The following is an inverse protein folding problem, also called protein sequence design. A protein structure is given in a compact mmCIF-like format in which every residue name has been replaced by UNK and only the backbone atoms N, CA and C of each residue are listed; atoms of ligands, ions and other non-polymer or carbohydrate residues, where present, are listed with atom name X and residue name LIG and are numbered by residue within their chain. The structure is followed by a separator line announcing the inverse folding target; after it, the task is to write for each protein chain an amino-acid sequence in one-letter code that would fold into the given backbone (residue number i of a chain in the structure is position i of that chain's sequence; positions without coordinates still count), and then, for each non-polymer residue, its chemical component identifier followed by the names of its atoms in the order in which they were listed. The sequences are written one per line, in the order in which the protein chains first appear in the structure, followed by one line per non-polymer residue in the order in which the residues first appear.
data_IF_395837852593
#
_entry.id   IF_395837852593
#
_cell.length_a   1.000
_cell.length_b   1.000
_cell.length_c   1.000
_cell.angle_alpha   90.00
_cell.angle_beta   90.00
_cell.angle_gamma   90.00
#
_symmetry.space_group_name_H-M   'P 1'
#
loop_
_entity.id
_entity.type
_entity.pdbx_description
1 polymer ?
#
# COMPACT_ATOMS: atom_id res chain seq x y z
N UNK A 1 -10.71 9.13 21.42
CA UNK A 1 -10.44 9.04 23.17
C UNK A 1 -10.95 10.31 23.59
N UNK A 2 -11.25 11.05 23.15
CA UNK A 2 -11.71 12.65 24.41
C UNK A 2 -10.91 13.17 24.67
N UNK A 3 -9.40 13.01 24.34
CA UNK A 3 -8.52 13.65 24.95
C UNK A 3 -7.84 14.27 23.95
N UNK A 4 -7.27 15.38 23.91
CA UNK A 4 -6.34 16.30 22.97
C UNK A 4 -5.21 15.53 22.72
N UNK A 5 -5.23 15.56 21.34
CA UNK A 5 -4.35 14.58 20.42
C UNK A 5 -2.58 15.11 20.99
N UNK A 6 -1.65 13.97 21.05
CA UNK A 6 -0.33 14.52 21.66
C UNK A 6 0.22 15.71 19.76
N UNK A 7 1.05 16.37 20.30
CA UNK A 7 1.28 17.47 19.73
C UNK A 7 2.36 16.77 18.05
N UNK A 8 3.39 15.71 18.81
CA UNK A 8 4.39 15.27 18.06
C UNK A 8 3.43 13.77 17.12
N UNK A 9 2.38 13.14 17.57
CA UNK A 9 1.35 12.11 17.27
C UNK A 9 0.70 12.60 15.96
N UNK A 10 -0.16 14.05 16.22
CA UNK A 10 -0.68 14.78 15.54
C UNK A 10 0.36 15.18 14.19
N UNK A 11 1.27 15.42 13.58
CA UNK A 11 2.43 16.07 13.06
C UNK A 11 2.77 14.49 12.47
N UNK A 12 3.12 13.45 12.99
CA UNK A 12 3.72 12.40 12.38
C UNK A 12 1.96 11.66 11.16
N UNK A 13 1.19 12.00 12.01
CA UNK A 13 0.25 11.51 11.22
C UNK A 13 -1.15 12.32 10.21
N UNK A 14 -0.28 13.91 10.18
CA UNK A 14 -0.58 14.94 9.10
C UNK A 14 0.73 14.08 7.78
N UNK A 15 1.66 14.19 8.47
CA UNK A 15 2.84 13.64 7.82
C UNK A 15 2.49 12.48 6.25
N UNK A 16 2.10 11.75 7.02
CA UNK A 16 1.53 10.14 6.47
C UNK A 16 0.56 10.19 6.05
N UNK A 17 -0.72 11.28 6.06
CA UNK A 17 -1.82 11.92 5.00
C UNK A 17 -1.38 12.51 3.98
N UNK A 18 -0.33 13.36 4.10
CA UNK A 18 0.08 14.29 3.03
C UNK A 18 1.12 13.34 2.25
N UNK A 19 1.77 12.50 2.13
CA UNK A 19 3.27 11.46 1.80
C UNK A 19 2.14 10.71 0.97
N UNK A 20 0.74 10.16 1.57
CA UNK A 20 0.10 8.69 0.66
C UNK A 20 -1.53 9.65 -0.04
N UNK A 21 -1.55 11.03 -0.17
CA UNK A 21 -2.02 11.70 -0.69
C UNK A 21 -2.83 11.12 -2.24
N UNK A 22 -1.78 11.44 -3.25
CA UNK A 22 -1.52 11.07 -4.40
C UNK A 22 -0.15 10.13 -5.13
N UNK A 23 -0.55 9.20 -5.88
CA UNK A 23 0.72 8.73 -6.27
C UNK A 23 0.72 8.28 -7.62
N UNK A 24 0.11 9.19 -8.46
CA UNK A 24 0.12 9.25 -10.18
C UNK A 24 -1.14 7.76 -10.40
N UNK A 25 -1.07 7.27 -11.51
CA UNK A 25 -2.12 6.50 -12.00
C UNK A 25 -1.73 5.07 -11.37
N UNK A 26 -1.82 4.92 -10.30
CA UNK A 26 -1.98 3.36 -9.28
C UNK A 26 -2.87 2.41 -10.12
N UNK A 27 -2.91 1.49 -9.32
CA UNK A 27 -4.28 0.50 -9.54
C UNK A 27 -5.85 1.20 -9.40
N UNK A 28 -5.76 1.91 -8.56
CA UNK A 28 -7.08 2.33 -7.67
C UNK A 28 -7.17 3.69 -7.95
N UNK A 29 -6.55 4.50 -8.52
CA UNK A 29 -6.61 5.76 -8.78
C UNK A 29 -7.01 5.47 -10.70
N UNK A 30 -6.15 4.75 -11.02
CA UNK A 30 -6.78 3.88 -12.87
C UNK A 30 -8.47 3.35 -12.49
N UNK A 31 -8.79 2.41 -11.96
CA UNK A 31 -10.07 2.44 -11.21
C UNK A 31 -11.16 3.94 -11.30
N UNK A 32 -10.85 4.45 -10.04
CA UNK A 32 -11.30 5.62 -9.94
C UNK A 32 -11.34 6.66 -11.14
N UNK A 33 -10.81 6.27 -12.59
CA UNK A 33 -10.63 7.07 -13.87
C UNK A 33 -11.56 6.29 -14.73
N UNK A 34 -11.61 4.96 -14.57
CA UNK A 34 -12.05 4.32 -15.23
C UNK A 34 -14.28 4.54 -15.21
N UNK A 35 -13.95 4.30 -13.35
CA UNK A 35 -15.63 4.81 -13.64
C UNK A 35 -16.14 6.14 -13.56
N UNK A 36 -15.22 7.24 -13.68
CA UNK A 36 -15.20 8.47 -13.69
C UNK A 36 -15.59 8.58 -15.30
N UNK A 37 -14.79 7.62 -16.45
CA UNK A 37 -14.92 8.05 -17.84
C UNK A 37 -16.00 7.54 -18.73
N UNK A 38 -16.82 6.55 -17.68
CA UNK A 38 -18.06 5.80 -17.85
C UNK A 38 -19.78 7.44 -17.92
N UNK A 39 -19.14 8.41 -17.55
CA UNK A 39 -19.91 10.04 -17.13
C UNK A 39 -20.39 9.11 -15.61
N UNK A 40 -20.29 8.27 -14.85
CA UNK A 40 -21.00 7.87 -13.65
C UNK A 40 -20.30 8.85 -12.69
N UNK A 41 -21.13 8.69 -11.41
CA UNK A 41 -20.89 10.13 -10.62
C UNK A 41 -19.44 9.70 -9.78
N UNK A 42 -18.94 11.04 -8.63
CA UNK A 42 -17.67 10.61 -8.17
C UNK A 42 -17.69 9.88 -6.74
N UNK A 43 -18.89 9.50 -6.23
CA UNK A 43 -19.36 8.51 -5.10
C UNK A 43 -18.97 6.96 -5.46
N UNK A 44 -19.45 6.74 -6.94
CA UNK A 44 -19.02 5.54 -7.64
C UNK A 44 -18.14 5.46 -7.93
N UNK A 45 -16.81 6.40 -8.83
CA UNK A 45 -15.63 5.97 -8.79
C UNK A 45 -14.66 6.38 -7.80
N UNK A 46 -15.05 6.49 -6.36
CA UNK A 46 -14.44 6.92 -4.81
C UNK A 46 -14.62 5.51 -4.37
N UNK A 47 -15.67 4.61 -4.42
CA UNK A 47 -16.01 3.12 -4.31
C UNK A 47 -15.41 2.39 -4.83
N UNK A 48 -15.24 2.51 -6.67
CA UNK A 48 -14.42 1.86 -7.38
C UNK A 48 -12.78 1.79 -6.68
N UNK A 49 -12.44 3.23 -6.45
CA UNK A 49 -10.78 3.06 -5.51
C UNK A 49 -10.89 2.33 -4.79
N UNK A 50 -12.03 2.14 -4.01
CA UNK A 50 -11.49 1.47 -2.97
C UNK A 50 -11.77 0.35 -2.70
N UNK A 51 -12.62 -0.65 -3.43
CA UNK A 51 -13.08 -1.61 -3.68
C UNK A 51 -11.40 -2.27 -4.35
N UNK A 52 -10.58 -1.33 -5.48
CA UNK A 52 -8.98 -1.51 -5.40
C UNK A 52 -8.24 -1.90 -4.33
N UNK A 53 -8.24 -0.57 -3.71
CA UNK A 53 -7.39 -0.36 -3.15
C UNK A 53 -7.00 -1.10 -1.51
N UNK A 54 -8.13 -1.66 -1.27
CA UNK A 54 -8.50 -2.92 -0.31
C UNK A 54 -7.65 -4.05 -0.75
N UNK A 55 -7.27 -4.49 -1.77
CA UNK A 55 -6.28 -5.64 -2.21
C UNK A 55 -5.00 -5.64 -1.68
N UNK A 56 -4.56 -7.01 -1.69
CA UNK A 56 -3.15 -7.27 -0.73
C UNK A 56 -2.12 -6.98 -1.33
N UNK A 57 -2.51 -6.75 -2.73
CA UNK A 57 -0.80 -6.13 -3.68
C UNK A 57 -0.85 -4.71 -3.74
N UNK A 58 -2.10 -3.91 -2.97
CA UNK A 58 -2.04 -2.74 -3.10
C UNK A 58 -2.11 -2.48 -1.77
N UNK A 59 -2.79 -1.62 -1.47
CA UNK A 59 -3.02 -0.53 -0.18
C UNK A 59 -3.64 -1.65 1.29
N UNK A 60 -4.00 -2.72 0.98
CA UNK A 60 -3.74 -3.66 2.37
C UNK A 60 -2.34 -3.94 2.57
N UNK A 61 -1.34 -3.74 1.98
CA UNK A 61 0.08 -4.17 1.83
C UNK A 61 0.51 -3.65 3.07
N UNK A 62 0.21 -2.15 3.84
CA UNK A 62 0.72 -1.95 4.96
C UNK A 62 -0.04 -2.70 6.49
N UNK A 63 -0.88 -3.13 5.91
CA UNK A 63 -1.95 -4.42 7.23
C UNK A 63 -0.95 -5.52 6.95
N UNK A 64 -0.32 -5.96 6.00
CA UNK A 64 0.23 -6.99 5.86
C UNK A 64 1.66 -6.89 6.55
N UNK A 65 2.55 -5.70 6.01
CA UNK A 65 3.57 -5.37 6.97
C UNK A 65 3.65 -5.38 8.53
N UNK A 66 2.61 -4.64 8.71
CA UNK A 66 2.30 -4.42 10.44
C UNK A 66 2.08 -6.17 11.15
N UNK A 67 1.35 -7.36 10.21
CA UNK A 67 1.32 -8.74 10.46
C UNK A 67 2.61 -9.38 10.61
N UNK A 68 3.44 -8.92 9.38
CA UNK A 68 5.04 -9.69 9.32
C UNK A 68 5.99 -8.92 10.66
N UNK A 69 5.49 -7.72 11.13
CA UNK A 69 6.10 -7.15 12.52
C UNK A 69 5.91 -7.79 13.64
N UNK A 70 4.75 -7.93 13.34
CA UNK A 70 3.81 -8.94 14.79
C UNK A 70 3.99 -9.90 15.06
N UNK A 71 4.29 -10.87 14.05
CA UNK A 71 4.88 -12.23 13.53
C UNK A 71 6.41 -12.48 13.67
N UNK A 72 7.48 -11.79 13.56
CA UNK A 72 8.77 -11.28 13.99
C UNK A 72 9.10 -10.59 15.56
N UNK A 73 8.35 -10.45 16.03
CA UNK A 73 7.89 -9.99 17.55
C UNK A 73 9.20 -9.39 18.72
N UNK A 74 10.43 -9.89 18.25
CA UNK A 74 11.85 -9.05 18.85
C UNK A 74 12.28 -8.99 17.53
N UNK A 75 13.41 -8.20 18.06
CA UNK A 75 15.23 -7.47 17.17
C UNK A 75 15.28 -8.91 16.82
N UNK A 76 15.73 -9.73 18.25
CA UNK A 76 16.42 -11.17 17.81
C UNK A 76 15.92 -12.09 16.90
N UNK A 77 14.57 -11.77 16.49
CA UNK A 77 13.72 -13.26 15.88
C UNK A 77 14.04 -12.19 14.20
N UNK A 78 14.90 -11.26 14.34
CA UNK A 78 14.33 -10.89 12.36
C UNK A 78 15.40 -11.45 11.63
N UNK A 79 16.54 -12.23 12.14
CA UNK A 79 17.47 -12.90 11.35
C UNK A 79 16.81 -14.12 10.92
N UNK A 80 16.63 -15.23 12.11
CA UNK A 80 15.67 -16.38 11.90
C UNK A 80 14.40 -16.16 11.37
N UNK A 81 13.64 -15.16 11.25
CA UNK A 81 12.58 -15.27 10.93
C UNK A 81 12.58 -14.82 8.93
N UNK A 82 13.61 -13.95 8.58
CA UNK A 82 14.00 -13.85 7.49
C UNK A 82 14.21 -14.81 6.94
N UNK A 83 15.40 -15.88 7.30
CA UNK A 83 15.51 -16.69 6.83
C UNK A 83 14.90 -17.92 6.19
N UNK A 84 13.72 -17.96 7.03
CA UNK A 84 12.49 -18.82 7.24
C UNK A 84 11.67 -18.26 5.83
N UNK A 85 11.47 -17.11 5.98
CA UNK A 85 10.55 -16.70 5.03
C UNK A 85 11.36 -16.68 3.94
N UNK A 86 12.61 -16.80 3.49
CA UNK A 86 13.25 -16.71 2.01
C UNK A 86 13.14 -18.16 1.96
N UNK A 87 13.62 -19.04 2.82
CA UNK A 87 13.60 -20.21 2.54
C UNK A 87 12.27 -20.73 1.96
N UNK A 88 10.66 -20.41 2.31
CA UNK A 88 9.47 -20.75 2.03
C UNK A 88 8.93 -19.82 0.54
N UNK A 89 10.26 -18.86 -0.05
CA UNK A 89 9.54 -18.08 -0.64
C UNK A 89 8.29 -17.25 -0.53
N UNK A 90 8.35 -16.88 0.87
CA UNK A 90 7.00 -15.70 1.55
C UNK A 90 7.76 -14.67 0.92
N UNK A 91 7.24 -13.61 0.70
CA UNK A 91 7.46 -12.11 0.41
C UNK A 91 7.65 -11.05 1.63
N UNK A 92 8.53 -10.85 1.88
CA UNK A 92 9.11 -9.58 2.94
C UNK A 92 8.69 -8.45 2.73
N UNK A 93 7.28 -8.37 3.32
CA UNK A 93 5.89 -6.98 3.35
C UNK A 93 6.76 -5.75 3.11
N UNK A 94 6.46 -4.65 1.96
CA UNK A 94 7.24 -3.65 2.29
C UNK A 94 8.43 -3.07 1.78
N UNK A 95 8.77 -3.95 0.86
CA UNK A 95 10.06 -4.42 0.65
C UNK A 95 9.73 -4.37 -0.96
N UNK A 96 10.35 -3.09 -1.87
CA UNK A 96 10.30 -2.99 -3.26
C UNK A 96 8.85 -2.59 -3.58
N UNK A 97 8.89 -1.74 -4.93
CA UNK A 97 8.01 -1.19 -5.38
C UNK A 97 8.19 -1.31 -7.44
N UNK A 98 6.56 -0.94 -7.36
CA UNK A 98 6.15 -1.25 -8.47
C UNK A 98 6.97 -0.13 -9.61
N UNK A 99 6.96 1.10 -9.28
CA UNK A 99 7.87 2.47 -10.16
C UNK A 99 9.20 2.57 -9.70
N UNK A 100 9.12 2.67 -8.48
CA UNK A 100 10.56 3.25 -8.15
C UNK A 100 11.45 1.95 -7.68
N UNK A 101 13.15 2.02 -8.34
CA UNK A 101 13.95 1.17 -8.84
C UNK A 101 14.93 1.33 -7.33
N UNK A 102 14.65 2.80 -6.60
CA UNK A 102 15.30 3.14 -5.73
C UNK A 102 14.54 2.65 -4.27
N UNK A 103 15.35 3.24 -3.29
CA UNK A 103 14.58 3.20 -1.74
C UNK A 103 12.86 4.71 -2.29
N UNK A 104 12.12 4.42 -2.05
CA UNK A 104 10.89 4.61 -1.77
C UNK A 104 11.12 6.36 -1.30
N UNK A 105 10.91 7.42 -1.78
CA UNK A 105 11.26 8.80 -1.16
C UNK A 105 10.71 9.01 0.06
N UNK A 106 9.23 8.42 0.11
CA UNK A 106 8.45 8.61 1.28
C UNK A 106 8.46 8.20 2.26
N UNK A 107 9.55 6.63 2.19
CA UNK A 107 9.88 5.94 3.24
C UNK A 107 11.24 6.60 4.43
N UNK A 108 11.48 7.41 3.90
CA UNK A 108 12.88 7.93 4.67
C UNK A 108 12.02 9.31 5.98
N UNK A 109 11.08 10.22 5.12
CA UNK A 109 10.51 11.00 6.19
C UNK A 109 9.51 10.27 7.10
N UNK A 110 8.54 8.85 6.64
CA UNK A 110 7.96 8.00 7.83
C UNK A 110 8.87 7.97 8.81
N UNK A 111 10.19 6.87 8.50
CA UNK A 111 11.29 6.42 9.13
C UNK A 111 11.76 7.48 10.55
N UNK A 112 11.91 8.75 9.84
CA UNK A 112 11.93 10.06 11.04
C UNK A 112 11.02 10.35 11.89
N UNK A 113 9.97 10.61 11.49
CA UNK A 113 8.54 10.77 12.13
C UNK A 113 8.79 9.31 13.79
N UNK A 114 8.52 8.21 12.97
CA UNK A 114 9.27 6.78 14.17
C UNK A 114 10.29 7.21 15.00
N UNK A 115 11.37 7.54 14.18
CA UNK A 115 12.15 7.71 14.91
C UNK A 115 12.04 9.04 16.48
N UNK A 116 11.63 10.07 15.71
CA UNK A 116 11.11 10.76 16.67
C UNK A 116 10.12 10.65 18.04
N UNK A 117 8.94 10.16 17.44
CA UNK A 117 8.18 8.77 18.80
C UNK A 117 8.72 8.03 19.38
N UNK A 118 9.98 7.37 18.94
CA UNK A 118 10.94 6.45 19.92
C UNK A 118 11.21 7.59 21.31
N UNK A 119 12.10 8.49 20.43
CA UNK A 119 12.54 9.71 21.37
C UNK A 119 11.78 10.26 22.35
N UNK A 120 10.70 10.97 22.47
CA UNK A 120 9.35 10.84 23.02
C UNK A 120 9.06 9.81 23.87
N UNK A 121 8.70 8.80 23.46
CA UNK A 121 7.88 7.76 24.60
C UNK A 121 9.00 6.40 25.11
N UNK A 122 10.00 6.30 24.53
CA UNK A 122 11.04 5.14 24.89
C UNK A 122 10.95 3.97 23.88
N UNK A 123 9.86 3.82 23.37
CA UNK A 123 9.35 2.52 23.15
C UNK A 123 9.99 2.15 21.79
N UNK A 124 11.11 1.74 21.63
CA UNK A 124 11.53 1.17 20.69
C UNK A 124 11.82 0.06 19.43
N UNK A 125 10.78 -1.08 20.04
CA UNK A 125 10.63 -2.12 19.08
C UNK A 125 10.64 -2.29 17.93
N UNK A 126 9.43 -1.39 18.04
CA UNK A 126 8.86 -1.43 16.29
C UNK A 126 9.89 -0.69 15.11
N UNK A 127 10.47 -0.08 16.11
CA UNK A 127 11.97 0.97 15.24
C UNK A 127 12.70 -0.25 14.77
N UNK A 128 13.51 -0.80 15.83
CA UNK A 128 14.45 -1.64 16.20
C UNK A 128 14.37 -2.79 14.98
N UNK A 129 13.01 -3.46 15.08
CA UNK A 129 12.56 -4.35 14.11
C UNK A 129 13.10 -4.29 12.69
N UNK A 130 12.08 -2.88 12.35
CA UNK A 130 12.23 -2.45 11.15
C UNK A 130 13.64 -1.83 10.55
N UNK A 131 14.29 -1.25 11.14
CA UNK A 131 16.00 -1.02 11.08
C UNK A 131 16.53 -2.55 10.75
N UNK A 132 16.22 -3.29 11.50
CA UNK A 132 17.08 -4.32 11.63
C UNK A 132 16.71 -5.36 10.36
N UNK A 133 15.37 -5.67 10.29
CA UNK A 133 14.99 -6.03 8.72
C UNK A 133 15.43 -5.40 7.60
N UNK A 134 15.19 -3.72 7.83
CA UNK A 134 15.56 -3.46 6.62
C UNK A 134 17.40 -3.82 5.86
N UNK A 135 17.91 -3.91 6.96
CA UNK A 135 19.43 -3.98 6.70
C UNK A 135 19.79 -5.39 6.49
N UNK A 136 19.13 -6.66 6.94
CA UNK A 136 18.99 -7.96 6.89
C UNK A 136 18.56 -7.98 5.19
N UNK A 137 17.74 -7.57 4.71
CA UNK A 137 16.79 -7.74 3.53
C UNK A 137 17.87 -6.68 2.39
N UNK A 138 18.66 -5.64 2.67
CA UNK A 138 19.17 -5.02 2.22
C UNK A 138 20.41 -5.80 2.17
N UNK A 139 20.87 -6.32 2.61
CA UNK A 139 22.34 -7.71 2.47
C UNK A 139 22.37 -8.74 1.96
N UNK A 140 20.85 -9.26 1.54
CA UNK A 140 20.57 -10.52 1.14
C UNK A 140 20.75 -10.24 -0.45
N UNK A 141 21.85 -10.90 -1.31
CA UNK A 141 21.76 -10.45 -2.54
C UNK A 141 20.51 -10.70 -3.64
N UNK A 142 19.21 -11.21 -3.64
CA UNK A 142 18.11 -11.20 -3.85
C UNK A 142 17.54 -9.69 -3.71
N UNK A 143 17.48 -8.93 -2.76
CA UNK A 143 16.83 -7.70 -2.40
C UNK A 143 18.00 -6.70 -3.49
N UNK A 144 18.65 -6.45 -3.01
CA UNK A 144 20.11 -6.04 -3.84
C UNK A 144 20.25 -5.95 -5.12
N UNK A 145 20.41 -7.28 -5.47
CA UNK A 145 20.22 -6.97 -7.17
C UNK A 145 18.88 -6.75 -8.11
N UNK A 146 17.94 -6.89 -7.37
CA UNK A 146 16.85 -6.56 -7.69
C UNK A 146 16.25 -5.48 -7.27
N UNK A 147 16.84 -4.14 -6.53
CA UNK A 147 16.72 -3.10 -6.01
C UNK A 147 15.61 -3.33 -5.13
N UNK A 148 15.30 -4.14 -4.03
CA UNK A 148 14.14 -4.17 -3.54
C UNK A 148 14.19 -3.40 -2.06
N UNK A 149 14.06 -1.93 -2.34
CA UNK A 149 14.32 -1.44 -1.18
C UNK A 149 13.34 -0.92 -0.08
N UNK A 150 13.33 -0.42 1.02
CA UNK A 150 11.94 -0.15 1.50
C UNK A 150 10.95 0.66 1.20
N UNK A 151 9.52 0.15 0.65
CA UNK A 151 8.63 1.44 0.44
C UNK A 151 7.98 1.92 1.58
N UNK A 152 6.72 2.61 1.09
CA UNK A 152 6.29 3.36 2.17
C UNK A 152 5.58 2.88 3.26
N UNK A 153 4.99 1.32 2.38
CA UNK A 153 4.23 0.72 3.55
C UNK A 153 5.09 0.27 5.04
N UNK A 154 6.37 -0.03 4.35
CA UNK A 154 7.43 -0.72 5.46
C UNK A 154 7.57 0.08 6.86
N UNK A 155 7.57 1.41 6.71
CA UNK A 155 7.45 2.19 7.62
C UNK A 155 6.08 2.94 7.98
N UNK A 156 5.27 2.96 7.39
CA UNK A 156 3.88 3.28 7.38
C UNK A 156 3.26 2.48 8.44
N UNK A 157 3.71 0.90 8.64
CA UNK A 157 2.96 0.27 9.29
C UNK A 157 2.95 0.42 10.84
N UNK A 158 4.94 0.41 11.44
CA UNK A 158 5.11 0.55 12.09
C UNK A 158 4.95 1.86 13.23
N UNK A 159 5.05 2.87 12.16
CA UNK A 159 4.57 4.51 12.60
C UNK A 159 2.66 4.46 12.91
N UNK A 160 2.19 4.13 12.22
CA UNK A 160 1.02 3.77 12.39
C UNK A 160 0.07 2.85 14.16
N UNK A 161 0.89 1.85 14.23
CA UNK A 161 0.95 1.17 15.55
C UNK A 161 1.30 1.74 16.53
N UNK A 162 2.58 2.20 16.37
CA UNK A 162 3.05 3.15 17.46
C UNK A 162 2.37 4.75 17.80
N UNK A 163 1.24 4.86 16.71
CA UNK A 163 0.30 5.80 17.01
C UNK A 163 -0.82 5.43 17.71
N UNK A 164 -1.26 3.90 17.93
CA UNK A 164 -2.14 3.20 18.50
C UNK A 164 -3.40 3.13 17.45
N UNK A 165 -3.27 3.09 16.32
CA UNK A 165 -4.03 2.71 15.47
C UNK A 165 -4.39 1.57 15.28
N UNK A 166 -5.68 0.78 15.58
CA UNK A 166 -5.63 -0.78 15.33
C UNK A 166 -5.02 -1.25 13.85
N UNK A 167 -4.63 -2.24 13.79
CA UNK A 167 -3.92 -2.94 12.71
C UNK A 167 -4.86 -2.85 11.45
N UNK A 168 -6.61 -3.29 11.48
CA UNK A 168 -7.30 -3.64 10.88
C UNK A 168 -7.73 -2.59 10.15
N UNK A 169 -7.53 -1.20 10.60
CA UNK A 169 -8.09 0.03 10.23
C UNK A 169 -6.94 0.73 9.33
N UNK A 170 -5.25 0.38 9.28
CA UNK A 170 -4.82 0.32 8.43
C UNK A 170 -4.55 0.78 7.20
N UNK A 171 -5.87 -0.06 6.57
CA UNK A 171 -6.40 0.43 4.93
C UNK A 171 -7.17 1.33 4.93
N UNK A 172 -8.26 1.40 5.93
CA UNK A 172 -9.24 2.66 5.96
C UNK A 172 -8.23 4.49 6.42
N UNK A 173 -6.87 3.74 6.82
CA UNK A 173 -5.93 5.61 7.05
C UNK A 173 -5.18 5.36 5.32
N UNK A 174 -4.97 4.64 4.82
CA UNK A 174 -4.55 4.70 3.86
C UNK A 174 -5.60 5.35 3.08
N UNK A 175 -7.03 4.98 2.83
CA UNK A 175 -8.21 5.64 1.79
C UNK A 175 -8.43 6.86 2.19
N UNK A 176 -8.05 7.34 3.59
CA UNK A 176 -8.56 8.69 4.02
C UNK A 176 -7.57 9.71 3.69
N UNK A 177 -6.22 8.93 3.68
CA UNK A 177 -5.23 9.86 3.07
C UNK A 177 -5.59 9.99 1.42
N UNK A 178 -5.51 8.64 0.63
CA UNK A 178 -5.96 8.99 -1.23
C UNK A 178 -6.93 9.64 -1.14
N UNK A 179 -8.05 9.78 -0.76
CA UNK A 179 -9.34 9.94 -1.04
C UNK A 179 -8.87 11.45 -1.96
N UNK A 180 -8.33 12.44 -1.39
CA UNK A 180 -8.01 13.57 -2.38
C UNK A 180 -7.18 13.50 -3.51
N UNK A 181 -6.28 12.47 -3.71
CA UNK A 181 -5.79 11.83 -5.34
C UNK A 181 -6.93 11.83 -6.34
N UNK A 182 -7.45 11.09 -5.53
CA UNK A 182 -8.36 10.01 -6.06
C UNK A 182 -9.60 10.57 -6.67
N UNK A 183 -10.29 12.11 -5.58
CA UNK A 183 -11.34 13.16 -6.57
C UNK A 183 -10.49 14.47 -7.35
N UNK A 184 -9.08 14.25 -7.28
CA UNK A 184 -8.30 15.34 -7.97
C UNK A 184 -8.63 14.66 -9.50
N UNK A 185 -7.88 13.34 -9.55
CA UNK A 185 -8.14 12.55 -11.24
C UNK A 185 -9.23 12.66 -11.30
N UNK A 186 -10.37 12.19 -10.68
CA UNK A 186 -11.85 12.34 -11.39
C UNK A 186 -12.06 13.71 -11.84
N UNK A 187 -11.98 14.56 -10.89
CA UNK A 187 -12.23 16.16 -11.90
C UNK A 187 -10.99 16.40 -12.84
N UNK A 188 -10.29 15.73 -13.05
CA UNK A 188 -9.40 16.31 -14.46
C UNK A 188 -9.76 15.21 -14.96
N UNK A 189 -10.39 13.99 -14.64
CA UNK A 189 -10.93 13.08 -15.77
C UNK A 189 -12.34 13.69 -16.62
N UNK A 190 -12.89 14.09 -16.04
CA UNK A 190 -14.35 15.02 -16.22
C UNK A 190 -14.41 16.01 -17.33
N UNK A 191 -12.74 17.07 -16.63
CA UNK A 191 -13.17 17.87 -17.56
C UNK A 191 -12.75 17.65 -19.34
N UNK A 192 -11.75 16.61 -19.14
CA UNK A 192 -11.71 16.29 -21.01
C UNK A 192 -11.96 14.98 -21.04
N UNK A 193 -13.06 14.56 -20.95
CA UNK A 193 -13.57 12.82 -20.87
C UNK A 193 -13.34 12.29 -22.25
N UNK A 194 -13.18 11.13 -21.67
CA UNK A 194 -12.96 10.18 -22.79
C UNK A 194 -13.29 8.74 -22.30
N UNK A 195 -14.24 7.95 -22.49
CA UNK A 195 -14.18 6.56 -22.53
C UNK A 195 -13.32 5.67 -22.47
N UNK A 196 -12.48 5.11 -21.33
CA UNK A 196 -11.48 4.28 -20.99
C UNK A 196 -12.11 3.60 -21.48
N UNK A 197 -11.87 2.29 -22.85
CA UNK A 197 -11.89 1.22 -23.04
C UNK A 197 -10.83 0.35 -23.89
N UNK A 198 -10.28 -0.60 -23.04
CA UNK A 198 -9.10 -0.88 -24.02
C UNK A 198 -10.02 -2.06 -25.07
N UNK A 199 -8.99 -2.17 -26.16
CA UNK A 199 -9.34 -3.45 -27.05
C UNK A 199 -8.60 -4.67 -26.78
N UNK A 200 -9.37 -5.54 -27.41
CA UNK A 200 -8.54 -7.30 -27.14
C UNK A 200 -8.91 -7.70 -28.45
N UNK A 201 -7.68 -8.43 -28.47
CA UNK A 201 -7.65 -9.44 -29.72
C UNK A 201 -8.26 -10.84 -29.15
N UNK A 202 -9.01 -11.14 -30.23
CA UNK A 202 -10.03 -12.36 -30.05
C UNK A 202 -9.20 -13.68 -30.09
N UNK A 203 -8.47 -14.73 -29.18
CA UNK A 203 -8.55 -15.68 -29.42
C UNK A 203 -8.66 -16.98 -29.47
N UNK A 204 -10.00 -17.28 -29.34
CA UNK A 204 -10.56 -18.39 -29.28
C UNK A 204 -11.10 -19.16 -30.49
N UNK A 205 -11.71 -19.56 -30.69
CA UNK A 205 -12.07 -20.75 -31.96
C UNK A 205 -12.41 -19.79 -32.66
N UNK A 206 -12.93 -19.53 -33.92
CA UNK A 206 -13.69 -18.22 -34.40
C UNK A 206 -14.90 -19.39 -34.92
N UNK A 207 -16.06 -18.61 -35.48
CA UNK A 207 -17.35 -19.14 -36.16
C UNK A 207 -18.12 -20.29 -34.95
N UNK A 208 -17.74 -20.39 -33.93
CA UNK A 208 -18.55 -21.49 -33.31
C UNK A 208 -19.80 -21.54 -33.66
N UNK A 209 -20.64 -22.48 -34.20
CA UNK A 209 -22.08 -22.59 -33.88
C UNK A 209 -22.69 -21.99 -32.94
N UNK A 210 -24.14 -21.73 -33.37
CA UNK A 210 -24.80 -21.17 -31.23
C UNK A 210 -25.26 -22.65 -31.40
N UNK A 211 -25.03 -23.17 -30.22
CA UNK A 211 -25.95 -24.34 -29.46
C UNK A 211 -27.65 -23.94 -28.98
N UNK A 212 -28.48 -24.34 -29.43
CA UNK A 212 -29.76 -24.18 -28.58
C UNK A 212 -29.63 -24.25 -27.09
N UNK A 213 -30.51 -23.41 -25.90
CA UNK A 213 -30.05 -23.95 -24.76
C UNK A 213 -30.53 -25.40 -24.44
N UNK A 214 -31.22 -25.94 -25.20
CA UNK A 214 -32.01 -27.40 -24.86
C UNK A 214 -30.69 -28.52 -25.86
N UNK A 215 -29.96 -28.20 -26.61
CA UNK A 215 -28.85 -29.09 -26.73
C UNK A 215 -27.78 -28.76 -26.00
N UNK A 216 -27.02 -28.27 -25.18
CA UNK A 216 -26.16 -28.44 -24.49
C UNK A 216 -26.53 -29.14 -23.57
N UNK A 217 -25.27 -30.01 -23.32
CA UNK A 217 -24.71 -30.93 -22.40
C UNK A 217 -24.31 -30.25 -21.01
#
# INVERSE_FOLDING_TARGET
TGEDPDPLAATALDQYLLLLAEHELNASTFSARVTASTGSDLHSAITSAIGTLKGPLHGAAVHEAMVQFLDIGTVDNVEPWFRQARAAGHRVMGMGHRVYKVRDPRAAPLMANLERMVEATGEREWFDIARKLEATAMADPYFHERNLSANVDFYSAPLLYSLGIPVDTFTCMFTMSRIVGWTAHVYEQQENNRLIRPLANFVGEHQRPYIPIAERA
#
